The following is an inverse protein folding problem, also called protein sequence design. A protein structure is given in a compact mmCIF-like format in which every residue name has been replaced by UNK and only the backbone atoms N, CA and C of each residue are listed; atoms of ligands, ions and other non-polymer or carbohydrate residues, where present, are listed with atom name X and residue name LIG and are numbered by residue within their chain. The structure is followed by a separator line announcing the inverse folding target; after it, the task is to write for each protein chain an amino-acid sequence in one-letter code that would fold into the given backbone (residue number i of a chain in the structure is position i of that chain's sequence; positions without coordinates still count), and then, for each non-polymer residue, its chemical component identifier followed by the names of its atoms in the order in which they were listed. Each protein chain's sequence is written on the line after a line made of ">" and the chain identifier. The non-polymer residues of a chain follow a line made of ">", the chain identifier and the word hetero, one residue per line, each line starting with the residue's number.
data_IF_419120855812
#
_entry.id   IF_419120855812
#
_cell.length_a   1.000
_cell.length_b   1.000
_cell.length_c   1.000
_cell.angle_alpha   90.00
_cell.angle_beta   90.00
_cell.angle_gamma   90.00
#
_symmetry.space_group_name_H-M   'P 1'
#
loop_
_entity.id
_entity.type
_entity.pdbx_description
1 polymer ?
#
# COMPACT_ATOMS: atom_id res chain seq x y z
N UNK A 1 -2.00 44.66 17.34
CA UNK A 1 -1.67 43.59 16.16
C UNK A 1 -0.55 42.93 16.19
N UNK A 2 -1.00 41.49 16.99
CA UNK A 2 0.49 40.62 17.37
C UNK A 2 0.25 39.46 15.73
N UNK A 3 1.12 39.86 14.98
CA UNK A 3 1.72 39.54 13.82
C UNK A 3 1.89 37.78 14.00
N UNK A 4 0.94 37.01 13.82
CA UNK A 4 1.12 35.64 14.07
C UNK A 4 1.60 35.51 13.16
N UNK A 5 3.34 34.45 13.26
CA UNK A 5 3.81 33.90 12.17
C UNK A 5 3.20 32.90 11.53
N UNK A 6 3.15 32.71 10.40
CA UNK A 6 2.51 31.62 9.35
C UNK A 6 3.08 30.30 10.64
N UNK A 7 2.20 29.28 10.84
CA UNK A 7 2.13 28.49 11.50
C UNK A 7 2.87 27.54 10.66
N UNK A 8 4.56 27.02 10.61
CA UNK A 8 5.11 26.19 9.69
C UNK A 8 4.76 25.02 9.63
N UNK A 9 4.17 24.46 8.41
CA UNK A 9 3.64 23.38 7.77
C UNK A 9 3.89 21.98 8.22
N UNK A 10 3.35 21.39 9.20
CA UNK A 10 4.00 19.64 10.05
C UNK A 10 4.78 19.04 8.63
N UNK A 11 5.49 18.34 9.38
CA UNK A 11 6.53 17.38 8.15
C UNK A 11 6.01 16.11 8.37
N UNK A 12 5.72 15.48 6.95
CA UNK A 12 5.06 14.06 6.95
C UNK A 12 6.51 13.20 6.19
N UNK A 13 7.13 12.34 6.79
CA UNK A 13 8.03 11.24 6.05
C UNK A 13 7.24 10.39 5.71
N UNK A 14 7.18 10.45 4.21
CA UNK A 14 6.73 9.00 3.31
C UNK A 14 7.92 8.01 3.42
N UNK A 15 7.66 6.62 4.21
CA UNK A 15 9.03 6.17 3.74
C UNK A 15 8.50 4.63 2.09
N UNK A 16 9.26 4.18 1.44
CA UNK A 16 8.57 4.12 0.58
C UNK A 16 7.99 5.41 -1.14
N UNK A 17 8.41 6.21 -0.46
CA UNK A 17 7.58 7.49 -0.83
C UNK A 17 7.64 8.15 -2.31
N UNK A 18 8.85 7.21 -3.08
CA UNK A 18 8.89 6.99 -4.42
C UNK A 18 8.05 5.67 -5.17
N UNK A 19 7.33 5.35 -4.75
CA UNK A 19 6.34 3.69 -5.35
C UNK A 19 5.20 4.11 -5.58
N UNK A 20 4.33 3.60 -6.07
CA UNK A 20 2.71 3.81 -5.75
C UNK A 20 2.02 4.41 -5.39
N UNK A 21 1.71 3.87 -4.13
CA UNK A 21 1.23 4.52 -2.87
C UNK A 21 1.85 5.27 -2.52
N UNK A 22 3.25 5.32 -2.05
CA UNK A 22 3.60 6.50 -1.83
C UNK A 22 3.48 8.15 -2.49
N UNK A 23 3.66 7.82 -3.67
CA UNK A 23 3.55 9.22 -4.80
C UNK A 23 2.56 9.79 -5.28
N UNK A 24 0.87 8.81 -5.12
CA UNK A 24 0.19 8.89 -4.86
C UNK A 24 -0.63 9.65 -3.48
N UNK A 25 0.64 9.47 -2.21
CA UNK A 25 0.00 9.85 -0.89
C UNK A 25 0.37 11.27 -0.94
N UNK A 26 1.74 11.77 -1.16
CA UNK A 26 3.14 12.70 -1.44
C UNK A 26 2.02 13.55 -2.56
N UNK A 27 0.95 13.86 -3.06
CA UNK A 27 0.50 14.13 -4.24
C UNK A 27 -0.48 14.81 -3.16
N UNK A 28 -1.35 14.16 -2.59
CA UNK A 28 -2.14 14.39 -1.88
C UNK A 28 -2.08 14.93 -0.39
N UNK A 29 -0.49 15.00 0.17
CA UNK A 29 -0.30 15.66 1.61
C UNK A 29 0.23 16.90 0.94
N UNK A 30 0.98 17.28 0.33
CA UNK A 30 1.58 18.65 0.12
C UNK A 30 1.09 19.57 0.04
N UNK A 31 -0.13 20.08 -0.36
CA UNK A 31 -1.27 20.92 0.33
C UNK A 31 -1.05 21.23 1.28
N UNK A 32 -0.55 20.85 2.51
CA UNK A 32 -0.83 20.29 4.12
C UNK A 32 0.09 20.50 5.13
N UNK A 33 1.53 19.67 4.50
CA UNK A 33 2.68 19.00 4.86
C UNK A 33 3.48 19.43 3.96
N UNK A 34 5.04 19.79 4.54
CA UNK A 34 6.19 19.41 3.97
C UNK A 34 6.44 17.75 3.73
N UNK A 35 6.47 17.82 2.63
CA UNK A 35 6.26 16.11 2.33
C UNK A 35 8.57 15.50 1.84
N UNK A 36 8.71 14.72 3.10
CA UNK A 36 9.95 14.11 3.05
C UNK A 36 9.84 12.44 2.23
N UNK A 37 10.38 12.03 1.46
CA UNK A 37 9.66 11.17 0.86
C UNK A 37 11.47 10.53 0.87
N UNK A 38 11.33 8.77 1.65
CA UNK A 38 12.88 7.91 1.34
C UNK A 38 12.39 7.13 0.73
N UNK A 39 13.34 6.65 -0.06
CA UNK A 39 13.36 5.51 -1.11
C UNK A 39 14.27 4.82 -1.95
N UNK A 40 14.73 3.69 -1.90
CA UNK A 40 15.96 2.82 -2.79
C UNK A 40 15.59 3.21 -4.27
N UNK A 41 14.37 3.50 -4.51
CA UNK A 41 13.81 3.64 -6.05
C UNK A 41 13.90 2.30 -6.89
N UNK A 42 13.71 1.22 -6.23
CA UNK A 42 13.84 -0.05 -6.45
C UNK A 42 12.64 -0.57 -7.55
N UNK A 43 11.47 0.40 -7.43
CA UNK A 43 10.46 0.65 -7.88
C UNK A 43 9.73 2.31 -7.43
N UNK A 44 10.27 2.54 -8.97
CA UNK A 44 10.36 4.08 -8.84
C UNK A 44 9.15 4.70 -9.77
N UNK A 45 8.02 5.12 -9.53
CA UNK A 45 7.09 5.96 -9.80
C UNK A 45 7.10 7.35 -10.03
N UNK A 46 7.90 8.14 -9.41
CA UNK A 46 8.55 9.21 -9.43
C UNK A 46 8.52 9.92 -11.24
N UNK A 47 9.14 9.17 -12.17
CA UNK A 47 9.11 9.81 -13.56
C UNK A 47 7.97 10.04 -14.17
N UNK A 48 7.21 8.92 -13.36
CA UNK A 48 5.67 9.90 -13.97
C UNK A 48 4.58 10.69 -13.17
N UNK A 49 5.33 11.18 -12.29
CA UNK A 49 4.66 12.67 -11.48
C UNK A 49 5.20 13.87 -12.63
N UNK A 50 4.53 14.55 -12.51
CA UNK A 50 4.57 15.59 -12.96
C UNK A 50 5.97 16.50 -12.49
N UNK A 51 6.65 17.11 -13.29
CA UNK A 51 7.82 18.33 -12.77
C UNK A 51 7.52 18.70 -11.25
N UNK A 52 6.61 19.98 -11.45
CA UNK A 52 6.11 20.78 -11.00
C UNK A 52 5.56 20.20 -9.32
N UNK A 53 5.14 18.75 -9.49
CA UNK A 53 4.90 18.44 -8.46
C UNK A 53 5.42 17.84 -7.54
N UNK A 54 7.00 16.81 -8.34
CA UNK A 54 8.00 16.71 -8.37
C UNK A 54 9.08 17.66 -7.25
N UNK A 55 8.98 18.64 -7.82
CA UNK A 55 9.73 19.60 -6.93
C UNK A 55 9.18 20.18 -5.39
N UNK A 56 8.07 19.84 -5.11
CA UNK A 56 7.17 20.35 -4.22
C UNK A 56 7.77 19.25 -3.04
N UNK A 57 8.49 17.85 -3.05
CA UNK A 57 8.78 16.98 -2.52
C UNK A 57 10.51 17.10 -1.93
N UNK A 58 10.62 16.77 -0.57
CA UNK A 58 12.27 16.71 -0.61
C UNK A 58 12.37 14.91 -0.77
N UNK A 59 12.85 14.58 -1.85
CA UNK A 59 13.57 13.10 -2.06
C UNK A 59 14.90 13.06 -0.95
N UNK A 60 14.98 12.13 0.15
CA UNK A 60 16.29 10.87 0.42
C UNK A 60 16.15 9.82 -0.02
N UNK A 61 17.12 9.62 -1.40
CA UNK A 61 17.51 8.19 -1.67
C UNK A 61 18.08 7.18 -0.72
N UNK A 62 17.72 6.88 -0.29
CA UNK A 62 18.15 5.73 0.95
C UNK A 62 17.24 4.57 1.02
N UNK A 63 17.85 3.64 2.07
CA UNK A 63 17.59 2.24 2.16
C UNK A 63 16.66 2.43 3.82
N UNK A 64 15.56 1.75 4.46
CA UNK A 64 15.12 1.40 5.59
C UNK A 64 15.62 0.89 6.61
N UNK A 65 17.04 0.14 5.95
CA UNK A 65 17.54 -1.02 6.47
C UNK A 65 18.99 0.10 6.79
N UNK A 66 19.26 1.23 6.52
CA UNK A 66 20.48 1.62 6.75
C UNK A 66 20.03 2.91 7.50
N UNK A 67 20.94 3.36 9.02
CA UNK A 67 20.40 3.74 9.74
C UNK A 67 21.10 5.45 9.69
N UNK A 68 21.63 5.33 8.86
CA UNK A 68 22.23 7.08 8.61
C UNK A 68 21.13 7.56 7.73
N UNK A 69 20.34 7.20 6.85
CA UNK A 69 19.42 7.58 6.33
C UNK A 69 17.95 7.81 6.56
N UNK A 70 17.68 6.66 7.70
CA UNK A 70 16.87 6.81 8.28
C UNK A 70 16.82 8.09 9.38
N UNK A 71 18.49 8.26 10.00
CA UNK A 71 18.20 9.54 10.94
C UNK A 71 18.27 10.93 10.03
N UNK A 72 18.32 10.59 8.76
CA UNK A 72 18.19 12.13 7.98
C UNK A 72 16.92 12.11 7.54
N UNK A 73 16.42 11.09 7.34
CA UNK A 73 14.83 11.15 6.94
C UNK A 73 13.86 11.39 8.43
N UNK A 74 14.05 11.44 9.77
CA UNK A 74 13.24 10.67 10.59
C UNK A 74 13.24 12.32 10.74
N UNK A 75 14.65 13.22 10.84
CA UNK A 75 14.28 14.37 11.47
C UNK A 75 13.05 15.43 10.93
N UNK A 76 12.77 16.05 12.64
CA UNK A 76 11.69 16.89 12.78
C UNK A 76 10.53 16.04 12.10
N UNK A 77 9.83 15.02 12.05
CA UNK A 77 8.76 14.30 11.05
C UNK A 77 8.49 14.48 12.28
N UNK A 78 6.77 15.31 11.94
CA UNK A 78 5.49 15.36 12.69
C UNK A 78 4.47 14.20 12.48
N UNK A 79 4.52 13.48 11.49
CA UNK A 79 4.07 12.80 10.91
C UNK A 79 4.44 11.29 9.83
N UNK A 80 4.34 10.31 9.93
CA UNK A 80 5.25 9.40 9.67
C UNK A 80 4.14 7.63 8.83
N UNK A 81 4.18 8.01 7.76
CA UNK A 81 3.73 6.80 6.42
C UNK A 81 4.60 6.34 6.27
N UNK A 82 4.63 4.68 6.97
CA UNK A 82 5.55 3.57 6.19
C UNK A 82 4.81 2.46 5.32
N UNK A 83 5.68 3.34 4.28
CA UNK A 83 4.73 2.09 3.27
C UNK A 83 6.27 0.94 2.76
N UNK A 84 7.45 1.22 2.62
CA UNK A 84 8.64 0.99 2.23
C UNK A 84 8.30 -0.48 2.70
N UNK A 85 8.56 -1.52 1.76
CA UNK A 85 8.56 -2.88 1.85
C UNK A 85 8.70 -3.56 0.73
N UNK A 86 9.18 -4.79 0.34
CA UNK A 86 9.35 -5.47 -0.30
C UNK A 86 7.93 -6.71 -0.78
N UNK A 87 6.96 -5.88 -1.70
CA UNK A 87 5.71 -7.05 -1.77
C UNK A 87 5.88 -7.89 -3.29
N UNK A 88 5.10 -8.64 -3.49
CA UNK A 88 5.05 -9.59 -4.41
C UNK A 88 5.41 -10.90 -4.79
N UNK A 89 3.88 -11.79 -4.83
CA UNK A 89 4.22 -13.18 -4.67
C UNK A 89 5.95 -14.03 -5.51
N UNK A 90 5.83 -13.07 -6.21
CA UNK A 90 7.44 -13.86 -7.00
C UNK A 90 8.91 -13.49 -5.86
N UNK A 91 8.73 -12.54 -5.13
CA UNK A 91 9.60 -12.39 -4.04
C UNK A 91 9.86 -13.08 -3.08
N UNK A 92 8.39 -13.64 -2.67
CA UNK A 92 8.50 -14.30 -1.51
C UNK A 92 8.81 -15.86 -1.23
N UNK A 93 9.17 -16.53 -2.77
CA UNK A 93 9.80 -17.09 -2.83
C UNK A 93 11.32 -17.39 -3.51
N UNK A 94 11.39 -16.35 -4.34
CA UNK A 94 13.26 -15.94 -5.02
C UNK A 94 13.97 -15.67 -3.59
N UNK A 95 13.39 -14.52 -2.75
CA UNK A 95 14.07 -14.00 -1.93
C UNK A 95 13.57 -13.41 -0.18
N UNK A 96 13.27 -14.48 0.46
CA UNK A 96 11.84 -14.45 2.00
C UNK A 96 13.32 -14.18 1.93
N UNK A 97 14.46 -14.41 2.45
CA UNK A 97 15.25 -13.73 3.60
C UNK A 97 15.18 -11.86 3.49
N UNK A 98 15.30 -11.60 2.16
CA UNK A 98 15.33 -10.39 2.04
C UNK A 98 13.86 -9.43 2.54
N UNK A 99 12.52 -9.86 1.97
CA UNK A 99 11.74 -9.71 2.62
C UNK A 99 11.12 -9.62 3.62
N UNK A 100 11.65 -10.72 4.81
CA UNK A 100 12.07 -10.29 6.04
C UNK A 100 12.88 -9.23 6.56
N UNK A 101 14.13 -9.31 6.22
CA UNK A 101 14.77 -8.19 6.29
C UNK A 101 15.06 -6.64 6.25
N UNK A 102 13.96 -6.01 5.14
CA UNK A 102 13.62 -4.87 4.92
C UNK A 102 12.37 -4.79 5.52
N UNK A 103 11.05 -5.81 5.41
CA UNK A 103 9.84 -5.59 5.76
C UNK A 103 10.00 -5.58 7.35
N UNK A 104 10.76 -6.31 8.23
CA UNK A 104 10.46 -6.64 9.52
C UNK A 104 11.58 -5.69 9.85
N UNK A 105 12.85 -5.70 10.01
CA UNK A 105 14.32 -5.59 10.29
C UNK A 105 13.54 -3.48 9.80
N UNK A 106 13.49 -3.60 8.73
CA UNK A 106 13.53 -2.05 8.57
C UNK A 106 12.59 -1.17 9.38
N UNK A 107 11.16 -1.86 9.22
CA UNK A 107 10.34 -1.58 9.84
C UNK A 107 10.95 -1.21 11.61
N UNK A 108 11.23 -1.83 12.57
CA UNK A 108 12.69 -1.64 13.33
C UNK A 108 13.45 -0.90 13.64
N UNK A 109 14.54 -0.80 12.38
CA UNK A 109 14.88 0.22 12.11
C UNK A 109 14.86 1.67 11.96
N UNK A 110 13.62 1.88 11.65
CA UNK A 110 13.06 3.07 11.34
C UNK A 110 12.45 3.65 12.85
N UNK A 111 11.56 2.57 13.65
CA UNK A 111 11.32 3.22 15.25
C UNK A 111 12.41 3.50 15.86
N UNK A 112 13.61 2.57 15.71
CA UNK A 112 14.95 3.23 16.41
C UNK A 112 15.09 4.39 16.19
N UNK A 113 15.51 5.12 14.81
CA UNK A 113 15.81 6.13 14.60
C UNK A 113 14.49 7.07 14.69
N UNK A 114 13.68 7.00 14.93
CA UNK A 114 12.13 7.40 15.27
C UNK A 114 12.40 8.47 17.30
N UNK A 115 12.75 7.41 17.75
CA UNK A 115 12.96 7.03 19.47
C UNK A 115 13.31 8.31 19.75
N UNK A 116 14.74 9.19 19.13
CA UNK A 116 15.22 9.97 20.24
C UNK A 116 13.96 11.69 20.08
N UNK A 117 13.24 10.92 18.67
CA UNK A 117 12.18 12.50 18.51
C UNK A 117 10.88 11.60 17.83
N UNK A 118 10.06 11.41 18.78
CA UNK A 118 8.98 10.22 18.69
C UNK A 118 7.93 11.12 17.65
N UNK A 119 7.38 11.15 16.57
CA UNK A 119 6.42 11.54 16.10
C UNK A 119 4.90 11.71 17.13
N UNK A 120 4.11 12.35 15.72
CA UNK A 120 2.72 12.79 17.06
C UNK A 120 2.17 11.50 16.23
N UNK A 121 2.53 10.97 14.98
CA UNK A 121 1.67 10.02 14.67
C UNK A 121 2.25 9.14 13.62
N UNK A 122 2.13 7.58 13.79
CA UNK A 122 2.89 6.70 12.75
C UNK A 122 1.84 5.87 12.26
N UNK A 123 1.87 6.21 11.02
CA UNK A 123 0.56 4.98 10.18
C UNK A 123 1.57 4.11 9.22
N UNK A 124 1.61 2.95 10.03
CA UNK A 124 2.11 1.69 9.43
C UNK A 124 0.65 0.90 8.30
N UNK A 125 1.67 1.06 7.35
CA UNK A 125 0.50 0.33 5.95
C UNK A 125 1.17 -1.40 6.28
N UNK A 126 0.44 -2.07 6.25
CA UNK A 126 0.33 -3.63 6.74
C UNK A 126 0.01 -3.86 5.32
N UNK A 127 -1.20 -4.86 5.40
CA UNK A 127 -1.37 -6.16 4.30
C UNK A 127 -2.76 -7.16 4.95
N UNK A 128 -3.73 -7.03 3.55
CA UNK A 128 -4.88 -8.10 3.96
C UNK A 128 -3.76 -9.81 3.92
N UNK A 129 -2.74 -9.68 3.47
CA UNK A 129 -1.81 -11.07 3.70
C UNK A 129 -2.04 -11.62 4.85
N UNK A 130 -1.99 -10.81 6.07
CA UNK A 130 -2.02 -11.01 7.50
C UNK A 130 -3.08 -12.35 8.17
N UNK A 131 -4.10 -12.23 7.16
CA UNK A 131 -5.61 -12.91 7.23
C UNK A 131 -5.26 -14.63 6.69
N UNK A 132 -4.11 -14.33 6.10
CA UNK A 132 -4.00 -15.43 5.40
C UNK A 132 -4.77 -16.30 4.28
N UNK A 133 -5.57 -17.56 4.31
CA UNK A 133 -6.08 -18.31 3.58
C UNK A 133 -7.43 -17.71 3.24
N UNK A 134 -8.13 -17.65 4.51
CA UNK A 134 -9.54 -17.66 4.53
C UNK A 134 -9.89 -15.91 4.84
N UNK A 135 -9.52 -14.97 3.87
CA UNK A 135 -10.01 -13.88 4.05
C UNK A 135 -10.98 -13.23 3.52
N UNK A 136 -12.68 -13.96 3.53
CA UNK A 136 -14.10 -13.68 3.11
C UNK A 136 -14.51 -12.73 4.33
N UNK A 137 -14.87 -11.72 3.65
CA UNK A 137 -15.71 -10.54 4.84
C UNK A 137 -14.42 -10.10 6.44
N UNK A 138 -13.14 -10.00 5.84
CA UNK A 138 -12.32 -10.21 6.98
C UNK A 138 -12.44 -9.13 7.77
N UNK A 139 -12.32 -9.59 9.43
CA UNK A 139 -12.52 -7.97 10.17
C UNK A 139 -11.25 -8.02 11.16
N UNK A 140 -10.88 -6.61 11.32
CA UNK A 140 -9.85 -6.72 11.70
C UNK A 140 -9.82 -7.21 13.17
N UNK A 141 -10.32 -7.90 14.03
CA UNK A 141 -10.50 -8.33 15.52
C UNK A 141 -10.25 -9.99 14.43
N UNK A 142 -10.31 -10.56 13.31
CA UNK A 142 -10.37 -11.66 13.18
C UNK A 142 -8.28 -12.55 13.25
N UNK A 143 -8.53 -13.79 13.61
CA UNK A 143 -6.71 -14.46 13.51
C UNK A 143 -6.11 -14.42 12.51
N UNK A 144 -5.01 -13.75 12.80
CA UNK A 144 -4.09 -13.31 11.90
C UNK A 144 -3.25 -14.97 11.69
N UNK A 145 -3.36 -15.24 10.69
CA UNK A 145 -2.80 -16.57 10.26
C UNK A 145 -1.72 -16.82 9.27
N UNK A 146 -1.18 -18.41 9.79
CA UNK A 146 0.03 -18.76 8.78
C UNK A 146 -0.30 -19.87 8.43
N UNK A 147 -0.55 -20.45 7.42
CA UNK A 147 -1.00 -21.96 6.98
C UNK A 147 -0.10 -23.24 7.02
N UNK A 148 1.67 -22.98 6.51
CA UNK A 148 2.20 -23.60 6.57
C UNK A 148 3.55 -23.16 6.90
N UNK A 149 4.01 -23.66 7.90
CA UNK A 149 5.17 -22.86 8.00
C UNK A 149 6.51 -22.71 7.30
N UNK A 150 6.48 -23.91 6.53
CA UNK A 150 7.62 -24.30 5.61
C UNK A 150 7.29 -23.82 4.01
N UNK A 151 6.37 -23.01 4.01
CA UNK A 151 5.70 -22.47 2.93
C UNK A 151 5.78 -20.68 3.05
N UNK A 152 7.01 -20.90 1.67
CA UNK A 152 7.78 -19.10 1.47
C UNK A 152 6.62 -18.28 1.38
N UNK A 153 5.00 -18.54 0.90
CA UNK A 153 4.10 -17.55 0.54
C UNK A 153 4.19 -17.35 1.73
N UNK A 154 4.36 -17.31 2.76
CA UNK A 154 3.80 -16.76 4.07
C UNK A 154 4.73 -15.95 4.99
N UNK A 155 5.97 -15.23 3.88
CA UNK A 155 7.23 -15.13 4.37
C UNK A 155 6.94 -12.95 4.61
N UNK A 156 6.30 -13.29 3.57
CA UNK A 156 5.85 -11.76 3.64
C UNK A 156 4.35 -11.35 4.72
N UNK A 157 3.59 -11.80 4.67
CA UNK A 157 2.81 -12.17 5.89
C UNK A 157 3.09 -12.03 7.44
N UNK A 158 4.36 -13.29 7.75
CA UNK A 158 4.79 -13.02 9.30
C UNK A 158 5.79 -11.32 9.02
N UNK A 159 6.11 -11.24 7.98
CA UNK A 159 6.95 -9.81 8.17
C UNK A 159 6.34 -8.28 8.81
N UNK A 160 4.74 -8.67 8.14
CA UNK A 160 4.27 -7.79 8.34
C UNK A 160 3.27 -7.63 9.59
N UNK A 161 3.06 -8.49 9.89
CA UNK A 161 2.36 -9.26 11.23
C UNK A 161 3.30 -8.75 12.33
N UNK A 162 4.60 -8.83 12.39
CA UNK A 162 5.49 -8.54 13.34
C UNK A 162 5.82 -7.08 12.92
N UNK A 163 5.95 -6.66 11.94
CA UNK A 163 5.93 -5.00 12.26
C UNK A 163 5.17 -4.02 12.68
N UNK A 164 3.50 -4.89 12.21
CA UNK A 164 2.09 -4.76 13.20
C UNK A 164 2.15 -4.50 14.71
N UNK A 165 2.95 -5.62 15.15
CA UNK A 165 3.27 -5.51 16.22
C UNK A 165 4.23 -4.79 16.88
N UNK A 166 5.34 -4.42 16.67
CA UNK A 166 6.24 -3.37 16.61
C UNK A 166 6.22 -2.16 16.55
N UNK A 167 5.41 -1.85 15.91
CA UNK A 167 4.52 -0.22 15.94
C UNK A 167 3.99 -0.52 16.76
N UNK A 168 2.79 -0.93 17.21
CA UNK A 168 1.81 -0.77 18.55
C UNK A 168 2.74 -0.81 19.63
N UNK A 169 3.69 -1.91 19.76
CA UNK A 169 4.20 -1.74 21.10
C UNK A 169 5.01 -0.71 21.35
N UNK A 170 5.89 -0.09 19.94
CA UNK A 170 6.80 1.20 20.31
C UNK A 170 5.91 2.43 20.48
N UNK A 171 4.81 2.27 20.17
CA UNK A 171 3.72 3.49 20.11
C UNK A 171 3.36 3.50 21.19
N UNK A 172 3.01 2.37 22.09
CA UNK A 172 2.73 2.58 23.81
C UNK A 172 4.01 2.84 24.44
N UNK A 173 5.12 2.42 24.24
CA UNK A 173 6.14 2.39 25.07
C UNK A 173 6.84 4.02 25.20
N UNK A 174 6.81 4.66 23.54
CA UNK A 174 7.61 5.89 23.25
C UNK A 174 6.63 7.46 22.96
N UNK A 175 5.29 7.17 23.20
CA UNK A 175 4.00 7.84 23.43
C UNK A 175 3.39 8.75 21.96
N UNK A 176 3.70 7.23 21.16
CA UNK A 176 3.34 8.33 19.76
C UNK A 176 2.12 7.48 19.47
N UNK A 177 1.09 8.29 18.56
CA UNK A 177 -0.19 7.09 18.33
C UNK A 177 -0.22 6.49 16.90
N UNK A 178 -0.11 5.45 17.03
CA UNK A 178 0.58 4.21 15.81
C UNK A 178 -0.89 3.53 15.13
N UNK A 179 -1.31 4.08 14.18
CA UNK A 179 -2.31 3.52 13.39
C UNK A 179 -1.68 2.28 12.57
N UNK A 180 -2.45 0.83 12.72
CA UNK A 180 -2.09 0.30 11.13
C UNK A 180 -2.79 0.51 10.00
N UNK A 181 -3.09 0.20 8.85
CA UNK A 181 -3.67 -0.18 8.21
C UNK A 181 -3.87 -1.50 7.12
N UNK A 182 -4.29 -2.42 6.89
CA UNK A 182 -4.33 -3.52 5.88
C UNK A 182 -4.93 -3.55 4.95
N UNK A 183 -4.72 -3.36 3.89
CA UNK A 183 -4.84 -2.38 2.55
C UNK A 183 -5.37 -3.76 1.55
N UNK A 184 -6.48 -3.81 1.16
CA UNK A 184 -6.75 -5.20 -0.08
C UNK A 184 -6.63 -4.71 -1.36
N UNK A 185 -5.31 -5.16 -2.07
CA UNK A 185 -5.62 -5.12 -3.51
C UNK A 185 -5.72 -3.68 -4.26
N UNK A 186 -4.97 -2.80 -4.00
CA UNK A 186 -4.66 -1.72 -3.97
C UNK A 186 -4.51 -1.49 -5.88
N UNK A 187 -5.36 -0.59 -6.73
CA UNK A 187 -4.70 -0.99 -8.30
C UNK A 187 -4.93 1.19 -8.44
N UNK A 188 -4.53 1.22 -9.62
CA UNK A 188 -4.85 2.62 -9.93
C UNK A 188 -3.26 3.15 -11.13
N UNK A 189 -3.74 4.55 -11.84
CA UNK A 189 -2.59 5.52 -12.38
C UNK A 189 -0.99 5.20 -11.76
N UNK A 190 -0.11 4.71 -12.41
CA UNK A 190 1.36 4.92 -12.50
C UNK A 190 1.74 3.84 -11.26
N UNK A 191 0.96 2.55 -11.16
CA UNK A 191 1.57 1.90 -10.41
C UNK A 191 2.72 0.87 -11.10
N UNK A 192 3.64 0.77 -10.65
CA UNK A 192 5.30 -0.11 -11.09
C UNK A 192 5.28 -1.04 -10.89
N UNK A 193 5.80 -2.22 -11.04
CA UNK A 193 6.69 -3.76 -10.92
C UNK A 193 4.69 -4.18 -10.71
N UNK A 194 5.43 -5.91 -10.60
CA UNK A 194 4.69 -6.80 -10.98
C UNK A 194 2.50 -6.41 -10.05
N UNK A 195 1.57 -6.83 -10.72
CA UNK A 195 0.50 -6.30 -10.41
C UNK A 195 -0.28 -6.95 -11.40
N UNK A 196 -1.71 -7.66 -10.82
CA UNK A 196 -2.38 -8.33 -11.69
C UNK A 196 -3.25 -7.49 -12.25
N UNK A 197 -3.94 -6.44 -12.03
CA UNK A 197 -4.55 -5.13 -13.04
C UNK A 197 -3.65 -4.65 -13.89
N UNK A 198 -2.88 -3.95 -13.37
CA UNK A 198 -1.29 -3.62 -14.30
C UNK A 198 -0.83 -4.42 -15.25
N UNK A 199 -0.81 -5.46 -14.55
CA UNK A 199 0.38 -6.74 -16.17
C UNK A 199 -0.95 -6.76 -17.47
N UNK A 200 -2.36 -7.15 -16.86
CA UNK A 200 -3.30 -7.18 -17.77
C UNK A 200 -3.74 -6.14 -18.42
N UNK A 201 -3.79 -4.81 -17.74
CA UNK A 201 -3.83 -3.66 -18.86
C UNK A 201 -2.84 -3.63 -20.07
N UNK A 202 -1.63 -4.05 -19.54
CA UNK A 202 -0.89 -3.39 -20.19
C UNK A 202 -0.58 -4.41 -21.41
N UNK A 203 -0.73 -6.01 -21.14
CA UNK A 203 -1.10 -6.85 -22.40
C UNK A 203 -2.42 -7.24 -23.38
N UNK A 204 -3.67 -6.18 -22.54
CA UNK A 204 -4.54 -5.59 -23.53
C UNK A 204 -4.38 -4.61 -24.13
N UNK A 205 -3.99 -3.60 -23.94
CA UNK A 205 -3.53 -2.35 -24.34
C UNK A 205 -2.18 -2.63 -25.74
N UNK A 206 -1.61 -3.61 -25.32
CA UNK A 206 -0.31 -4.11 -26.49
C UNK A 206 -1.08 -5.18 -27.32
N UNK A 207 -2.51 -5.32 -27.34
CA UNK A 207 -2.82 -6.51 -27.81
C UNK A 207 -2.83 -7.59 -27.64
N UNK A 208 -1.80 -8.28 -26.67
CA UNK A 208 -1.24 -9.68 -26.18
C UNK A 208 -2.79 -10.10 -25.37
N UNK A 209 -2.41 -11.59 -25.12
CA UNK A 209 -3.29 -12.41 -24.49
C UNK A 209 -2.88 -11.91 -23.04
N UNK A 210 -4.16 -11.87 -22.33
CA UNK A 210 -4.02 -11.79 -20.95
C UNK A 210 -3.94 -13.00 -20.31
N UNK A 211 -2.97 -13.01 -19.41
CA UNK A 211 -2.85 -14.65 -18.23
C UNK A 211 -3.71 -14.40 -17.30
N UNK A 212 -4.23 -15.59 -16.87
CA UNK A 212 -4.85 -15.67 -15.74
C UNK A 212 -4.20 -17.07 -14.95
N UNK A 213 -3.82 -16.96 -14.15
CA UNK A 213 -2.91 -17.88 -13.06
C UNK A 213 -4.16 -19.03 -12.07
N UNK A 214 -3.86 -19.94 -12.46
CA UNK A 214 -5.32 -21.29 -12.10
C UNK A 214 -6.64 -20.97 -12.92
N UNK A 215 -7.38 -21.25 -12.60
CA UNK A 215 -8.87 -20.88 -13.11
C UNK A 215 -9.86 -20.12 -13.47
N UNK A 216 -8.76 -19.02 -12.42
CA UNK A 216 -9.29 -17.38 -12.36
C UNK A 216 -10.93 -17.74 -11.29
N UNK A 217 -10.83 -18.74 -10.60
CA UNK A 217 -12.30 -18.26 -9.31
C UNK A 217 -11.79 -17.43 -8.17
N UNK A 218 -10.78 -17.04 -8.02
CA UNK A 218 -10.18 -16.70 -6.97
C UNK A 218 -11.12 -15.07 -6.77
N UNK A 219 -11.66 -14.77 -5.96
CA UNK A 219 -12.19 -13.53 -5.42
C UNK A 219 -11.21 -12.23 -4.84
N UNK A 220 -11.38 -11.28 -5.43
CA UNK A 220 -10.42 -10.09 -4.54
C UNK A 220 -11.52 -8.84 -4.71
N UNK A 221 -11.29 -7.94 -3.82
CA UNK A 221 -11.84 -7.02 -3.53
C UNK A 221 -10.74 -5.89 -4.18
N UNK A 222 -11.37 -5.57 -4.66
CA UNK A 222 -10.58 -4.19 -5.96
C UNK A 222 -10.52 -2.90 -5.34
N UNK A 223 -9.41 -1.94 -4.38
CA UNK A 223 -9.68 -1.01 -4.13
C UNK A 223 -8.47 0.01 -5.02
N UNK A 224 -9.24 0.99 -5.25
CA UNK A 224 -8.60 2.09 -6.23
C UNK A 224 -7.51 3.48 -5.35
N UNK A 225 -6.49 3.60 -6.00
CA UNK A 225 -5.48 4.18 -5.77
C UNK A 225 -6.01 5.50 -4.25
N UNK A 226 -7.01 6.13 -5.24
CA UNK A 226 -7.79 7.30 -4.04
C UNK A 226 -8.34 7.37 -3.01
N UNK A 227 -8.94 6.03 -3.26
CA UNK A 227 -9.83 5.50 -2.07
C UNK A 227 -8.62 5.32 -0.67
N UNK A 228 -7.93 4.40 -1.12
CA UNK A 228 -6.65 4.20 -0.21
C UNK A 228 -5.92 5.41 0.10
N UNK A 229 -5.55 6.09 -0.65
CA UNK A 229 -5.09 7.64 -0.03
C UNK A 229 -5.84 8.61 0.89
N UNK A 230 -6.89 8.58 0.20
CA UNK A 230 -8.13 9.25 1.20
C UNK A 230 -8.10 8.72 2.85
N UNK A 231 -8.01 7.18 2.72
CA UNK A 231 -8.23 6.43 4.17
C UNK A 231 -6.67 6.49 4.47
N UNK A 232 -5.81 7.12 3.91
CA UNK A 232 -4.40 7.18 4.85
C UNK A 232 -4.34 8.59 5.32
N UNK A 233 -4.72 9.71 4.80
CA UNK A 233 -5.09 10.99 4.94
C UNK A 233 -6.04 11.23 6.21
N UNK A 234 -7.38 10.53 6.29
CA UNK A 234 -8.36 10.38 7.45
C UNK A 234 -7.26 10.06 8.51
N UNK A 235 -6.51 8.73 8.55
CA UNK A 235 -5.81 7.80 9.71
C UNK A 235 -4.64 8.82 10.31
N UNK A 236 -3.93 10.08 8.81
CA UNK A 236 -3.21 11.21 9.89
C UNK A 236 -3.86 11.64 10.86
N UNK A 237 -5.22 11.96 10.73
CA UNK A 237 -6.03 13.41 11.46
C UNK A 237 -7.11 13.09 12.31
N UNK A 238 -7.40 11.70 12.44
CA UNK A 238 -8.65 11.28 12.93
C UNK A 238 -8.69 11.52 14.11
N UNK A 239 -9.39 11.63 15.56
CA UNK A 239 -8.99 11.38 16.72
C UNK A 239 -9.39 10.34 17.24
N UNK A 240 -8.62 9.84 18.55
CA UNK A 240 -9.06 8.62 19.25
C UNK A 240 -9.27 7.24 18.62
N UNK A 241 -7.85 7.00 17.43
CA UNK A 241 -7.82 6.13 16.97
C UNK A 241 -6.25 5.51 17.18
N UNK A 242 -5.73 6.12 18.34
CA UNK A 242 -4.26 5.96 18.41
C UNK A 242 -4.51 3.61 18.63
N UNK A 243 -3.22 3.04 18.30
CA UNK A 243 -3.22 1.86 19.18
C UNK A 243 -4.62 0.99 17.78
N UNK A 244 -5.51 1.61 17.29
CA UNK A 244 -6.37 0.83 15.75
C UNK A 244 -5.71 0.78 14.99
N UNK A 245 -6.47 -0.80 14.26
CA UNK A 245 -6.34 -1.46 13.13
C UNK A 245 -7.21 -1.03 12.12
N UNK A 246 -6.89 -1.11 10.90
CA UNK A 246 -8.13 -0.52 9.78
C UNK A 246 -8.24 -1.55 8.39
N UNK A 247 -9.34 -2.18 8.40
CA UNK A 247 -9.07 -2.85 7.06
C UNK A 247 -9.40 -1.67 6.10
N UNK A 248 -8.65 -2.05 4.71
CA UNK A 248 -8.80 -0.72 3.66
C UNK A 248 -8.96 -1.07 2.24
N UNK A 249 -10.37 -1.01 1.72
CA UNK A 249 -10.27 -1.94 0.66
C UNK A 249 -11.73 -1.60 0.37
N UNK A 250 -12.37 -2.18 -1.19
CA UNK A 250 -13.40 -1.56 -1.49
C UNK A 250 -14.34 -3.10 -1.56
N UNK A 251 -15.41 -3.91 -0.66
CA UNK A 251 -16.26 -4.91 -1.00
C UNK A 251 -16.82 -4.74 -1.70
N UNK A 252 -17.65 -3.50 -2.20
CA UNK A 252 -19.03 -3.67 -3.49
C UNK A 252 -17.87 -3.67 -4.63
N UNK A 253 -16.68 -3.99 -5.41
CA UNK A 253 -15.75 -4.18 -5.93
C UNK A 253 -15.01 -5.80 -6.28
N UNK A 254 -15.57 -6.48 -4.98
CA UNK A 254 -15.64 -8.18 -4.91
C UNK A 254 -15.53 -8.33 -6.16
N UNK A 255 -14.88 -9.08 -7.07
CA UNK A 255 -14.81 -10.22 -8.68
C UNK A 255 -14.19 -10.92 -8.65
N UNK A 256 -14.09 -12.08 -9.50
CA UNK A 256 -13.42 -13.23 -9.77
C UNK A 256 -11.85 -12.53 -10.11
N UNK A 257 -11.22 -13.15 -9.98
CA UNK A 257 -9.98 -12.84 -11.30
C UNK A 257 -10.27 -12.89 -12.90
N UNK A 258 -11.16 -13.74 -12.82
CA UNK A 258 -11.87 -14.06 -14.64
C UNK A 258 -12.55 -12.63 -14.92
N UNK A 259 -13.77 -12.65 -13.98
CA UNK A 259 -14.68 -11.10 -14.48
C UNK A 259 -13.63 -9.97 -14.68
N UNK A 260 -12.59 -9.78 -13.64
CA UNK A 260 -11.75 -8.53 -13.55
C UNK A 260 -10.88 -8.93 -15.16
N UNK A 261 -10.46 -10.45 -15.31
CA UNK A 261 -10.04 -9.96 -16.81
C UNK A 261 -11.07 -9.41 -17.90
N UNK A 262 -11.99 -9.89 -17.85
CA UNK A 262 -13.46 -9.45 -18.68
C UNK A 262 -13.56 -8.18 -18.84
N UNK A 263 -13.25 -7.55 -17.18
CA UNK A 263 -13.64 -5.88 -17.33
C UNK A 263 -12.74 -5.06 -18.16
N UNK A 264 -11.33 -5.52 -18.40
CA UNK A 264 -10.20 -4.89 -18.69
C UNK A 264 -10.19 -5.05 -19.70
N UNK A 265 -10.50 -6.52 -20.34
CA UNK A 265 -10.75 -6.58 -22.21
C UNK A 265 -11.56 -5.67 -22.67
N UNK A 266 -12.72 -5.52 -22.08
CA UNK A 266 -13.67 -4.26 -22.37
C UNK A 266 -13.17 -3.06 -22.24
N UNK A 267 -12.33 -2.53 -21.39
CA UNK A 267 -11.48 -1.36 -20.74
C UNK A 267 -10.79 -0.79 -21.82
N UNK A 268 -9.58 -1.85 -22.15
CA UNK A 268 -8.76 -1.34 -22.72
C UNK A 268 -8.98 -1.20 -24.64
N UNK A 269 -10.56 -2.20 -25.00
CA UNK A 269 -10.89 -1.87 -26.24
C UNK A 269 -10.37 -3.09 -27.27
N UNK A 270 -9.43 -3.66 -26.81
CA UNK A 270 -8.96 -4.93 -27.94
C UNK A 270 -9.35 -6.11 -27.80
N UNK A 271 -8.91 -6.69 -28.77
CA UNK A 271 -9.68 -8.02 -28.82
C UNK A 271 -9.05 -9.24 -28.39
N UNK A 272 -8.23 -8.86 -27.15
CA UNK A 272 -7.29 -9.82 -26.28
C UNK A 272 -7.75 -11.17 -25.54
N UNK A 273 -7.39 -12.23 -26.04
CA UNK A 273 -8.23 -13.32 -25.82
C UNK A 273 -7.07 -13.18 -23.97
N UNK A 274 -8.37 -14.45 -23.32
CA UNK A 274 -7.81 -14.64 -22.18
C UNK A 274 -7.32 -16.28 -21.78
N UNK A 275 -6.21 -16.15 -21.66
CA UNK A 275 -5.12 -17.68 -21.65
C UNK A 275 -5.39 -18.40 -20.27
N UNK A 276 -5.41 -19.29 -19.60
CA UNK A 276 -4.98 -20.06 -18.73
C UNK A 276 -3.41 -20.23 -18.31
N UNK A 277 -3.00 -20.03 -17.50
CA UNK A 277 -1.80 -21.32 -17.23
C UNK A 277 -2.19 -21.42 -15.79
N UNK A 278 -0.88 -22.46 -15.58
CA UNK A 278 -1.05 -23.01 -14.53
C UNK A 278 -0.42 -22.15 -12.85
N UNK A 279 -1.35 -22.35 -11.65
CA UNK A 279 -1.06 -21.39 -10.38
C UNK A 279 0.04 -21.65 -9.77
N UNK A 280 1.00 -20.51 -9.55
CA UNK A 280 2.35 -20.51 -8.98
C UNK A 280 2.04 -20.27 -7.67
N UNK A 281 2.55 -21.63 -6.85
CA UNK A 281 2.51 -21.58 -5.01
C UNK A 281 0.94 -21.62 -4.80
N UNK A 282 1.07 -21.58 -3.46
CA UNK A 282 -0.42 -21.63 -2.33
C UNK A 282 -1.37 -20.84 -3.48
N UNK A 283 -2.78 -20.99 -3.67
CA UNK A 283 -3.84 -20.04 -4.38
C UNK A 283 -4.59 -19.85 -2.96
N UNK A 284 -5.17 -18.75 -2.77
CA UNK A 284 -6.15 -17.95 -1.46
C UNK A 284 -7.08 -17.74 -2.45
N UNK A 285 -8.60 -18.18 -1.84
CA UNK A 285 -9.59 -18.64 -2.61
C UNK A 285 -10.20 -17.10 -2.77
N UNK A 286 -10.56 -16.49 -1.49
CA UNK A 286 -11.08 -14.72 -1.31
C UNK A 286 -10.12 -14.44 -0.26
N UNK A 287 -10.14 -12.67 -0.99
CA UNK A 287 -9.82 -11.92 -0.12
C UNK A 287 -10.55 -10.77 -0.63
N UNK A 288 -11.15 -10.87 0.43
CA UNK A 288 -12.52 -9.47 0.40
C UNK A 288 -12.32 -8.62 2.30
N UNK A 289 -12.39 -7.19 2.16
CA UNK A 289 -12.83 -6.56 3.69
C UNK A 289 -14.27 -6.68 4.25
N UNK A 290 -14.24 -6.82 5.22
CA UNK A 290 -15.46 -5.62 5.91
C UNK A 290 -14.57 -4.14 6.51
N UNK A 291 -14.80 -3.22 6.09
CA UNK A 291 -14.80 -1.89 6.41
C UNK A 291 -15.73 -0.91 7.25
N UNK A 292 -16.44 -2.14 8.09
CA UNK A 292 -17.27 -0.81 8.65
C UNK A 292 -16.85 -0.41 9.81
N UNK A 293 -15.37 -0.85 10.21
CA UNK A 293 -14.73 -0.18 11.84
C UNK A 293 -14.50 1.18 11.08
N UNK A 294 -13.19 1.30 9.72
CA UNK A 294 -12.97 2.43 9.14
C UNK A 294 -14.17 3.22 8.50
N UNK A 295 -15.20 2.83 7.74
CA UNK A 295 -16.40 3.84 7.47
C UNK A 295 -16.54 4.14 9.38
N UNK A 296 -16.81 3.83 9.92
CA UNK A 296 -17.45 4.56 11.40
C UNK A 296 -16.08 5.38 12.10
N UNK A 297 -15.28 5.03 12.22
CA UNK A 297 -14.11 5.82 13.06
C UNK A 297 -13.31 6.85 11.88
N UNK A 298 -12.93 6.72 10.91
CA UNK A 298 -12.07 7.64 9.71
C UNK A 298 -13.33 8.02 8.92
N UNK A 299 -14.50 8.02 8.88
CA UNK A 299 -15.01 8.66 7.94
C UNK A 299 -14.68 8.18 6.73
N UNK A 300 -14.42 7.13 6.42
CA UNK A 300 -14.09 6.73 4.80
C UNK A 300 -14.54 5.71 4.33
N UNK A 301 -15.26 5.74 3.24
CA UNK A 301 -15.86 4.64 2.77
C UNK A 301 -15.43 4.22 1.08
N UNK A 302 -14.43 3.70 1.01
CA UNK A 302 -14.05 3.37 -0.22
C UNK A 302 -14.86 3.05 -1.37
N UNK A 303 -15.21 3.55 -1.91
CA UNK A 303 -16.75 3.95 -3.33
C UNK A 303 -16.26 3.75 -4.75
N UNK A 304 -15.16 4.13 -5.18
CA UNK A 304 -14.89 4.26 -6.41
C UNK A 304 -15.12 2.76 -7.22
N UNK A 305 -16.27 2.85 -8.02
CA UNK A 305 -16.48 1.61 -8.66
C UNK A 305 -15.70 0.98 -9.42
N UNK A 306 -15.38 -0.30 -9.44
CA UNK A 306 -13.88 -1.27 -10.26
C UNK A 306 -14.01 -0.65 -11.87
N UNK A 307 -15.47 -0.33 -12.75
CA UNK A 307 -14.94 0.15 -13.78
C UNK A 307 -14.58 1.52 -14.17
N UNK A 308 -14.90 2.12 -13.13
CA UNK A 308 -14.67 3.40 -13.17
C UNK A 308 -13.46 3.86 -13.12
N UNK A 309 -12.70 3.32 -11.83
CA UNK A 309 -11.51 3.09 -11.80
C UNK A 309 -10.44 2.43 -12.76
N UNK A 310 -10.99 1.40 -13.05
CA UNK A 310 -10.40 1.04 -14.79
C UNK A 310 -10.15 1.29 -15.84
N UNK A 311 -11.41 2.04 -16.32
CA UNK A 311 -11.19 3.51 -17.18
C UNK A 311 -10.49 4.57 -17.04
N UNK A 312 -10.03 5.03 -15.41
CA UNK A 312 -9.36 6.26 -15.53
C UNK A 312 -7.60 5.71 -14.94
N UNK A 313 -7.60 3.96 -15.28
CA UNK A 313 -6.10 3.46 -14.83
C UNK A 313 -5.84 2.92 -16.35
N UNK A 314 -6.73 2.33 -17.07
CA UNK A 314 -6.37 2.00 -18.55
C UNK A 314 -5.89 3.24 -19.47
N UNK A 315 -6.66 4.31 -19.67
CA UNK A 315 -6.57 5.65 -20.05
C UNK A 315 -5.19 6.31 -19.10
N UNK A 316 -4.85 6.60 -18.13
CA UNK A 316 -3.37 6.46 -17.80
C UNK A 316 -2.39 5.95 -18.08
N UNK A 317 -2.53 4.66 -18.09
CA UNK A 317 -1.27 3.77 -19.10
C UNK A 317 -1.26 3.64 -20.63
N UNK A 318 -2.59 4.34 -21.30
CA UNK A 318 -2.48 4.38 -22.59
C UNK A 318 -1.52 5.74 -22.84
N UNK A 319 -1.43 6.80 -22.25
CA UNK A 319 -1.04 8.01 -21.96
C UNK A 319 0.27 8.18 -21.91
N UNK A 320 0.60 7.05 -21.01
CA UNK A 320 2.73 6.51 -20.28
C UNK A 320 3.52 5.72 -20.63
N UNK A 321 2.81 4.57 -21.69
CA UNK A 321 3.47 4.00 -21.94
C UNK A 321 3.04 3.20 -23.67
#
# INVERSE_FOLDING_TARGET
>A
MQHQSPAVAPRLLITGGAGFLGTNLAAAAVASCEVVLLDNLARNSLPNVPAAQRERYRLIEGDVTNPQDLAEAARDAHFVVHLAAIAGVHNYYERPFDVLRVNAGGTLALLQALTPQPPQRLVFVSTSEVYGRHAADAKEDDLLQVDHYAEMRWTYAVSKIAAEKACLAWGKQFGTEVVCLRPFNIYGPGQTGAGAVRDMILAGLAGRDLILHGDGSQVRAWCYVDDFTSAVMAALHAPDIEGEVFNIGNPDAAVTVAELAKQIVAATGNRSRIRREAHFGTDIPYRTPNVDKARARLGVAPATPLSEGLQQTVAWYRDHE
#
